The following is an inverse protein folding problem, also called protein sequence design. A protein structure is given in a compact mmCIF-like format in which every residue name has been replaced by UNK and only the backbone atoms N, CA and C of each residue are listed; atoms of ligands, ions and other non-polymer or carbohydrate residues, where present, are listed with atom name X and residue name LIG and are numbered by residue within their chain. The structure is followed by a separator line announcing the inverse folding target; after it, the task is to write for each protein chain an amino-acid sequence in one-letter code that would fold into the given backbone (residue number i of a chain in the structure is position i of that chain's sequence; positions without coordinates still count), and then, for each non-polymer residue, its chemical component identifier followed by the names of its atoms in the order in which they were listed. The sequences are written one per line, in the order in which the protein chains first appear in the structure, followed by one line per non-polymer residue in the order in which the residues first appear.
data_IF_365604416312
#
_entry.id   IF_365604416312
#
_cell.length_a   1.000
_cell.length_b   1.000
_cell.length_c   1.000
_cell.angle_alpha   90.00
_cell.angle_beta   90.00
_cell.angle_gamma   90.00
#
_symmetry.space_group_name_H-M   'P 1'
#
loop_
_entity.id
_entity.type
_entity.pdbx_description
1 polymer ?
#
# COMPACT_ATOMS: atom_id res chain seq x y z
N UNK A 1 15.14 62.11 -16.89
CA UNK A 1 16.25 61.80 -15.66
C UNK A 1 15.57 60.81 -14.68
N UNK A 2 16.86 59.61 -15.07
CA UNK A 2 16.04 58.31 -13.81
C UNK A 2 17.14 58.29 -12.85
N UNK A 3 16.42 58.84 -11.58
CA UNK A 3 17.54 59.04 -10.55
C UNK A 3 17.81 57.38 -10.06
N UNK A 4 18.61 56.86 -10.54
CA UNK A 4 19.15 55.41 -9.93
C UNK A 4 19.92 55.24 -8.15
N UNK A 5 18.60 54.95 -7.69
CA UNK A 5 19.21 55.27 -6.23
C UNK A 5 19.53 53.69 -5.75
N UNK A 6 21.10 54.40 -5.47
CA UNK A 6 22.13 53.33 -4.93
C UNK A 6 21.29 52.43 -3.88
N UNK A 7 21.29 51.13 -4.13
CA UNK A 7 20.78 50.78 -2.42
C UNK A 7 21.69 51.14 -1.84
N UNK A 8 21.71 51.09 -0.39
CA UNK A 8 22.76 50.81 0.79
C UNK A 8 23.63 49.46 1.17
N UNK A 9 24.91 49.25 1.15
CA UNK A 9 25.35 48.37 1.19
C UNK A 9 24.93 47.21 2.57
N UNK A 10 24.33 47.24 3.24
CA UNK A 10 23.51 46.46 4.39
C UNK A 10 22.42 46.21 3.92
N UNK A 11 22.01 46.55 2.82
CA UNK A 11 20.53 46.14 2.59
C UNK A 11 20.83 44.91 1.52
N UNK A 12 21.93 44.78 0.45
CA UNK A 12 22.67 44.24 -0.35
C UNK A 12 22.87 43.07 -0.03
N UNK A 13 23.77 43.01 1.37
CA UNK A 13 23.98 42.00 2.62
C UNK A 13 22.73 41.55 3.05
N UNK A 14 22.30 41.91 3.22
CA UNK A 14 20.59 41.17 4.04
C UNK A 14 20.01 40.27 2.48
N UNK A 15 19.42 40.71 1.85
CA UNK A 15 19.33 40.53 0.44
C UNK A 15 19.72 38.84 -0.25
N UNK A 16 21.21 39.21 0.01
CA UNK A 16 22.25 38.10 -0.30
C UNK A 16 22.19 37.10 0.62
N UNK A 17 22.12 37.16 2.26
CA UNK A 17 21.99 36.37 3.05
C UNK A 17 20.45 35.64 2.69
N UNK A 18 19.86 36.46 2.89
CA UNK A 18 17.89 35.46 2.32
C UNK A 18 17.60 35.11 1.31
N UNK A 19 18.66 35.27 0.40
CA UNK A 19 18.74 34.51 -1.05
C UNK A 19 19.46 32.89 -0.71
N UNK A 20 20.49 33.09 -0.02
CA UNK A 20 21.31 31.78 0.71
C UNK A 20 20.25 31.17 1.07
N UNK A 21 19.67 31.18 2.10
CA UNK A 21 19.37 30.99 3.19
C UNK A 21 17.97 29.82 2.50
N UNK A 22 17.60 30.70 1.28
CA UNK A 22 16.14 30.38 1.14
C UNK A 22 17.15 29.28 -0.08
N UNK A 23 17.73 29.70 -0.70
CA UNK A 23 18.14 28.27 -1.48
C UNK A 23 19.22 27.33 -0.85
N UNK A 24 19.69 27.23 0.37
CA UNK A 24 19.68 26.28 1.32
C UNK A 24 18.33 25.79 2.14
N UNK A 25 17.43 26.35 2.39
CA UNK A 25 16.18 25.88 2.68
C UNK A 25 15.47 24.86 1.01
N UNK A 26 15.82 25.09 0.19
CA UNK A 26 15.70 24.31 -1.04
C UNK A 26 16.10 23.08 -1.42
N UNK A 27 17.40 22.97 -0.74
CA UNK A 27 18.63 21.99 -1.15
C UNK A 27 18.35 21.16 0.24
N UNK A 28 18.16 21.85 1.69
CA UNK A 28 18.18 20.77 2.56
C UNK A 28 16.51 20.83 3.49
N UNK A 29 15.60 21.72 3.21
CA UNK A 29 14.68 21.64 4.02
C UNK A 29 13.92 20.32 3.81
N UNK A 30 12.34 20.30 4.55
CA UNK A 30 11.97 19.32 4.58
C UNK A 30 11.02 18.86 3.25
N UNK A 31 11.67 18.39 2.41
CA UNK A 31 10.44 17.99 1.07
C UNK A 31 8.83 17.60 1.61
N UNK A 32 8.31 18.20 0.72
CA UNK A 32 6.52 17.83 0.95
C UNK A 32 6.47 16.58 0.66
N UNK A 33 5.50 15.97 1.49
CA UNK A 33 5.27 14.46 1.13
C UNK A 33 4.75 14.32 -0.58
N UNK A 34 4.37 14.94 -1.20
CA UNK A 34 3.90 15.22 -2.21
C UNK A 34 4.91 14.76 -3.44
N UNK A 35 6.23 15.74 -3.31
CA UNK A 35 7.39 15.23 -4.16
C UNK A 35 8.43 13.96 -3.86
N UNK A 36 7.87 13.21 -2.83
CA UNK A 36 8.27 12.28 -2.41
C UNK A 36 7.29 10.68 -3.25
N UNK A 37 6.33 10.96 -3.80
CA UNK A 37 5.53 9.71 -4.29
C UNK A 37 5.78 9.62 -5.72
N UNK A 38 6.14 8.45 -5.57
CA UNK A 38 7.09 7.90 -6.65
C UNK A 38 8.57 7.61 -6.48
N UNK A 39 9.23 8.13 -5.44
CA UNK A 39 10.50 7.96 -4.95
C UNK A 39 10.27 6.48 -4.87
N UNK A 40 10.94 5.79 -5.35
CA UNK A 40 11.39 4.13 -4.87
C UNK A 40 12.07 3.63 -4.12
N UNK A 41 12.87 4.38 -3.10
CA UNK A 41 13.63 3.93 -1.66
C UNK A 41 12.05 4.05 -0.87
N UNK A 42 11.18 5.25 -1.17
CA UNK A 42 10.05 5.25 -0.06
C UNK A 42 8.85 4.16 -0.21
N UNK A 43 8.77 3.93 -1.17
CA UNK A 43 7.96 2.36 -1.87
C UNK A 43 8.44 1.27 -1.46
N UNK A 44 9.75 1.01 -1.51
CA UNK A 44 10.57 -0.10 -0.81
C UNK A 44 10.23 0.11 0.78
N UNK A 45 10.28 1.23 1.17
CA UNK A 45 10.39 1.64 2.49
C UNK A 45 9.03 1.19 3.08
N UNK A 46 7.96 1.97 2.67
CA UNK A 46 6.76 1.62 2.65
C UNK A 46 5.97 -0.55 2.82
N UNK A 47 6.62 -0.66 1.67
CA UNK A 47 6.59 -2.28 1.61
C UNK A 47 7.19 -2.84 2.09
N UNK A 48 8.36 -2.62 2.72
CA UNK A 48 8.64 -3.79 3.88
C UNK A 48 8.50 -3.21 5.44
N UNK A 49 7.63 -2.06 5.78
CA UNK A 49 6.58 -1.84 6.53
C UNK A 49 5.98 -2.55 6.50
N UNK A 50 5.05 -2.57 5.63
CA UNK A 50 3.79 -3.49 5.70
C UNK A 50 4.16 -5.37 5.43
N UNK A 51 5.23 -5.71 5.06
CA UNK A 51 5.12 -7.08 4.71
C UNK A 51 5.68 -7.44 6.57
N UNK A 52 6.63 -6.56 6.71
CA UNK A 52 7.59 -7.04 8.06
C UNK A 52 6.01 -6.50 9.10
N UNK A 53 5.15 -5.71 9.36
CA UNK A 53 4.03 -5.20 10.32
C UNK A 53 3.36 -7.06 11.04
N UNK A 54 3.15 -6.97 12.24
CA UNK A 54 2.94 -7.80 12.96
C UNK A 54 1.33 -7.96 13.04
N UNK A 55 -0.02 -8.70 12.76
CA UNK A 55 -1.27 -8.79 12.58
C UNK A 55 -1.43 -9.63 13.47
N UNK A 56 -2.60 -9.48 14.22
CA UNK A 56 -3.75 -10.72 14.06
C UNK A 56 -4.27 -11.68 13.20
N UNK A 57 -3.90 -12.66 13.49
CA UNK A 57 -4.93 -13.42 12.53
C UNK A 57 -6.56 -13.72 13.41
N UNK A 58 -7.50 -13.50 12.25
CA UNK A 58 -8.97 -12.80 12.87
C UNK A 58 -9.18 -14.64 13.17
N UNK A 59 -9.01 -15.74 12.90
CA UNK A 59 -9.53 -16.85 13.48
C UNK A 59 -8.32 -17.42 14.70
N UNK A 60 -7.10 -17.51 14.76
CA UNK A 60 -6.47 -18.13 15.71
C UNK A 60 -5.97 -17.07 16.72
N UNK A 61 -5.67 -15.84 16.30
CA UNK A 61 -5.36 -14.26 16.94
C UNK A 61 -3.66 -14.76 16.98
N UNK A 62 -3.14 -15.71 16.59
CA UNK A 62 -2.10 -15.78 16.54
C UNK A 62 -1.18 -14.08 15.95
N UNK A 63 -0.05 -13.45 15.86
CA UNK A 63 0.75 -12.71 15.22
C UNK A 63 1.27 -13.44 14.02
N UNK A 64 1.03 -12.45 13.19
CA UNK A 64 1.55 -13.35 11.48
C UNK A 64 1.76 -11.96 10.92
N UNK A 65 2.73 -12.07 9.70
CA UNK A 65 2.88 -10.98 8.94
C UNK A 65 2.81 -11.29 7.55
N UNK A 66 3.03 -10.67 6.56
CA UNK A 66 2.76 -10.80 4.68
C UNK A 66 4.39 -11.84 4.45
N UNK A 67 5.54 -11.80 5.39
CA UNK A 67 6.46 -12.24 4.56
C UNK A 67 6.40 -13.73 4.85
N UNK A 68 5.41 -14.04 5.45
CA UNK A 68 5.57 -15.58 5.82
C UNK A 68 4.96 -16.41 4.30
N UNK A 69 4.59 -16.08 3.25
CA UNK A 69 3.99 -15.99 2.12
C UNK A 69 4.92 -15.88 1.30
N UNK A 70 6.19 -15.41 1.45
CA UNK A 70 7.08 -15.61 0.01
C UNK A 70 7.56 -16.75 -0.32
N UNK A 71 7.95 -16.97 -1.35
CA UNK A 71 8.56 -18.22 -2.47
C UNK A 71 7.37 -18.34 -3.45
N UNK A 72 5.99 -17.78 -3.20
CA UNK A 72 4.96 -18.22 -4.46
C UNK A 72 4.55 -16.24 -4.51
N UNK A 73 3.45 -15.91 -5.68
CA UNK A 73 3.24 -14.40 -5.67
C UNK A 73 2.20 -14.57 -4.90
N UNK A 74 2.13 -13.16 -4.12
CA UNK A 74 0.72 -13.09 -2.92
C UNK A 74 0.15 -12.10 -3.59
N UNK A 75 -1.54 -12.44 -3.34
CA UNK A 75 -2.60 -11.77 -3.46
C UNK A 75 -2.79 -11.14 -1.83
N UNK A 76 -2.80 -9.37 -1.83
CA UNK A 76 -3.02 -8.98 -0.64
C UNK A 76 -4.74 -8.32 -0.63
N UNK A 77 -5.54 -8.41 -0.43
CA UNK A 77 -6.75 -7.61 -0.06
C UNK A 77 -6.98 -7.38 0.99
N UNK A 78 -7.12 -5.73 0.83
CA UNK A 78 -7.49 -5.07 1.58
C UNK A 78 -9.07 -4.70 1.62
N UNK A 79 -9.68 -4.84 3.17
CA UNK A 79 -11.24 -5.06 3.06
C UNK A 79 -12.02 -4.79 4.95
N UNK A 80 -12.98 -4.78 4.43
CA UNK A 80 -14.20 -4.13 5.95
C UNK A 80 -15.47 -4.81 5.69
N UNK A 81 -16.09 -5.40 6.82
CA UNK A 81 -17.02 -5.79 7.04
C UNK A 81 -18.67 -4.56 6.57
N UNK A 82 -17.94 -3.42 6.50
CA UNK A 82 -18.82 -2.40 6.65
C UNK A 82 -18.91 -1.62 4.86
N UNK A 83 -18.03 -2.34 4.10
CA UNK A 83 -17.44 -2.06 3.12
C UNK A 83 -18.51 -2.72 1.58
N UNK A 84 -19.66 -2.40 0.99
CA UNK A 84 -19.81 -2.77 0.18
C UNK A 84 -19.14 -3.48 -0.97
N UNK A 85 -18.71 -2.29 -1.50
CA UNK A 85 -17.90 -2.80 -3.01
C UNK A 85 -16.81 -4.29 -2.55
N UNK A 86 -16.27 -4.01 -1.11
CA UNK A 86 -15.58 -5.23 -0.31
C UNK A 86 -16.42 -6.48 -0.91
N UNK A 87 -17.17 -6.41 -0.27
CA UNK A 87 -18.37 -7.70 -0.36
C UNK A 87 -18.78 -8.54 -1.42
N UNK A 88 -18.49 -7.26 -2.29
CA UNK A 88 -19.54 -8.04 -4.23
C UNK A 88 -18.10 -8.81 -4.27
N UNK A 89 -16.77 -8.40 -3.86
CA UNK A 89 -15.44 -8.87 -5.15
C UNK A 89 -15.19 -10.23 -3.93
N UNK A 90 -15.51 -10.42 -2.72
CA UNK A 90 -14.72 -11.18 -1.82
C UNK A 90 -15.07 -13.05 -2.51
N UNK A 91 -16.45 -13.43 -3.33
CA UNK A 91 -16.29 -14.62 -3.68
C UNK A 91 -15.64 -14.58 -4.87
N UNK A 92 -15.37 -13.65 -5.82
CA UNK A 92 -14.59 -13.94 -6.79
C UNK A 92 -12.94 -14.45 -6.42
N UNK A 93 -12.53 -13.97 -5.30
CA UNK A 93 -11.48 -13.62 -4.18
C UNK A 93 -11.34 -15.06 -4.26
N UNK A 94 -12.53 -15.70 -3.16
CA UNK A 94 -12.30 -17.41 -2.40
C UNK A 94 -12.89 -18.79 -3.92
N UNK A 95 -12.53 -17.67 -5.14
CA UNK A 95 -13.07 -18.76 -5.97
C UNK A 95 -11.59 -19.02 -6.84
N UNK A 96 -11.42 -17.71 -6.84
CA UNK A 96 -9.69 -17.80 -7.90
C UNK A 96 -8.57 -18.33 -6.50
N UNK A 97 -8.80 -18.31 -5.24
CA UNK A 97 -7.52 -18.46 -4.23
C UNK A 97 -7.69 -19.91 -4.43
N UNK A 98 -8.98 -20.86 -4.78
CA UNK A 98 -9.08 -21.73 -5.05
C UNK A 98 -8.35 -22.73 -5.74
N UNK A 99 -8.57 -22.23 -6.98
CA UNK A 99 -8.19 -22.15 -8.55
C UNK A 99 -6.74 -22.10 -8.25
N UNK A 100 -6.19 -21.14 -7.73
CA UNK A 100 -4.73 -21.07 -7.30
C UNK A 100 -3.80 -21.58 -6.12
N UNK A 101 -4.42 -22.35 -5.25
CA UNK A 101 -4.35 -22.66 -4.33
C UNK A 101 -3.07 -22.96 -4.09
N UNK A 102 -1.88 -23.84 -5.20
CA UNK A 102 -0.75 -24.57 -5.32
C UNK A 102 0.63 -23.69 -5.76
N UNK A 103 -0.62 -22.79 -6.58
CA UNK A 103 0.79 -21.80 -7.59
C UNK A 103 0.68 -20.19 -6.62
N UNK A 104 -0.36 -19.70 -5.85
CA UNK A 104 -0.34 -18.02 -5.52
C UNK A 104 -1.01 -18.15 -4.13
N UNK A 105 -0.22 -17.38 -3.30
CA UNK A 105 -1.07 -17.40 -1.94
C UNK A 105 -1.73 -16.35 -1.45
N UNK A 106 -2.86 -15.83 -1.35
CA UNK A 106 -4.14 -15.50 -0.78
C UNK A 106 -4.09 -15.11 0.55
N UNK A 107 -4.16 -13.15 0.70
CA UNK A 107 -4.45 -13.06 2.35
C UNK A 107 -5.07 -11.54 2.09
N UNK A 108 -5.97 -11.83 3.15
CA UNK A 108 -6.74 -10.62 3.31
C UNK A 108 -6.41 -9.91 4.61
N UNK A 109 -6.20 -8.38 4.42
CA UNK A 109 -6.56 -7.72 5.15
C UNK A 109 -7.48 -6.68 5.91
N UNK A 110 -8.54 -7.69 6.88
CA UNK A 110 -9.37 -6.58 7.55
C UNK A 110 -9.54 -5.70 8.19
N UNK A 111 -10.18 -4.32 7.82
CA UNK A 111 -9.96 -3.41 8.73
C UNK A 111 -11.33 -2.82 9.42
N UNK A 112 -11.56 -4.18 10.35
CA UNK A 112 -12.81 -4.41 11.10
C UNK A 112 -12.31 -4.75 12.70
N UNK A 113 -12.98 -4.98 13.66
CA UNK A 113 -12.86 -6.03 14.58
C UNK A 113 -13.06 -7.34 14.65
N UNK A 114 -12.03 -8.08 15.41
CA UNK A 114 -11.85 -9.59 15.30
C UNK A 114 -12.85 -10.38 14.69
N UNK A 115 -13.67 -9.96 15.42
CA UNK A 115 -15.56 -11.17 15.41
C UNK A 115 -15.96 -10.57 14.39
N UNK A 116 -16.21 -9.49 13.90
CA UNK A 116 -17.02 -9.50 12.48
C UNK A 116 -15.88 -9.51 11.18
N UNK A 117 -14.64 -9.76 11.70
CA UNK A 117 -14.18 -10.12 10.54
C UNK A 117 -14.00 -11.86 10.21
N UNK A 118 -14.03 -12.45 11.24
CA UNK A 118 -13.82 -13.57 11.32
C UNK A 118 -15.41 -14.74 10.83
N UNK A 119 -16.47 -14.05 11.27
CA UNK A 119 -17.74 -14.40 11.14
C UNK A 119 -17.58 -14.20 9.53
N UNK A 120 -17.66 -12.63 9.16
CA UNK A 120 -17.87 -12.17 7.61
C UNK A 120 -16.52 -13.19 6.64
N UNK A 121 -15.36 -13.30 7.01
CA UNK A 121 -14.85 -14.54 6.39
C UNK A 121 -15.63 -15.98 5.82
N UNK A 122 -15.69 -16.37 7.24
CA UNK A 122 -16.56 -18.12 7.23
C UNK A 122 -17.61 -17.82 6.36
N UNK A 123 -18.54 -16.91 6.59
CA UNK A 123 -19.96 -16.46 5.67
C UNK A 123 -19.38 -16.57 3.90
N UNK A 124 -18.65 -15.73 3.57
CA UNK A 124 -17.81 -15.93 2.27
C UNK A 124 -17.21 -16.67 1.91
N UNK A 125 -16.80 -18.19 2.73
CA UNK A 125 -16.10 -18.95 2.59
C UNK A 125 -14.27 -19.18 2.25
N UNK A 126 -14.01 -17.29 2.73
CA UNK A 126 -12.82 -17.28 1.84
C UNK A 126 -11.78 -18.67 2.44
N UNK A 127 -10.86 -19.34 1.52
CA UNK A 127 -10.02 -20.42 1.74
C UNK A 127 -8.64 -20.15 2.25
N UNK A 128 -8.28 -18.83 2.85
CA UNK A 128 -7.26 -18.13 2.65
C UNK A 128 -7.12 -17.06 4.47
N UNK A 129 -6.07 -16.69 4.95
CA UNK A 129 -6.50 -16.30 6.47
C UNK A 129 -6.79 -14.38 5.83
N UNK A 130 -7.39 -14.34 7.25
CA UNK A 130 -7.68 -12.88 7.33
C UNK A 130 -6.68 -12.39 8.58
N UNK A 131 -5.97 -11.30 8.64
CA UNK A 131 -5.39 -10.32 9.03
C UNK A 131 -5.83 -9.11 9.65
N UNK A 132 -5.80 -8.86 11.02
CA UNK A 132 -6.57 -7.49 11.21
C UNK A 132 -5.76 -6.79 11.25
N UNK A 133 -6.30 -5.86 10.34
CA UNK A 133 -5.20 -4.39 9.96
C UNK A 133 -5.54 -3.58 10.67
N UNK A 134 -4.63 -2.21 10.85
CA UNK A 134 -4.99 -1.07 11.20
C UNK A 134 -4.62 0.50 10.58
N UNK A 135 -5.05 1.78 11.29
CA UNK A 135 -4.41 2.87 10.43
C UNK A 135 -3.18 2.44 10.07
N UNK A 136 -1.79 2.23 10.89
CA UNK A 136 -0.49 1.95 10.04
C UNK A 136 -0.39 1.15 8.77
N UNK A 137 -0.92 -0.01 8.98
CA UNK A 137 -0.95 -0.64 7.89
C UNK A 137 -1.39 -0.21 6.67
N UNK A 138 -2.68 0.13 7.04
CA UNK A 138 -3.33 1.05 5.77
C UNK A 138 -2.78 2.05 5.16
N UNK A 139 -2.18 3.10 5.91
CA UNK A 139 -0.93 4.02 5.81
C UNK A 139 0.35 3.45 4.93
N UNK A 140 0.61 2.48 4.67
CA UNK A 140 1.93 1.79 4.34
C UNK A 140 1.21 2.27 2.46
N UNK A 141 -0.59 1.77 2.07
CA UNK A 141 -0.84 1.59 1.03
C UNK A 141 -1.00 3.18 0.30
N UNK A 142 -0.14 4.21 0.79
CA UNK A 142 -0.49 5.43 -0.07
C UNK A 142 0.87 5.55 -0.67
N UNK A 143 1.70 4.73 -0.09
CA UNK A 143 2.48 4.71 -1.53
C UNK A 143 2.98 3.72 -2.62
N UNK A 144 1.96 3.25 -1.83
CA UNK A 144 2.03 1.74 -2.98
C UNK A 144 0.36 1.47 -4.02
N UNK A 145 0.52 2.80 -4.14
CA UNK A 145 -0.44 2.79 -5.62
C UNK A 145 -2.27 3.50 -4.64
N UNK A 146 -2.35 3.44 -3.20
CA UNK A 146 -3.41 4.00 -2.61
C UNK A 146 -3.47 5.35 -1.90
N UNK A 147 -3.60 6.09 -2.83
CA UNK A 147 -3.22 7.47 -2.10
C UNK A 147 -4.19 8.13 -1.07
N UNK A 148 -5.63 7.39 -1.23
CA UNK A 148 -6.88 7.63 -0.49
C UNK A 148 -6.98 7.13 0.88
N UNK A 149 -6.16 6.27 0.89
CA UNK A 149 -6.45 4.88 1.49
C UNK A 149 -8.19 4.26 1.28
N UNK A 150 -8.31 4.32 0.25
CA UNK A 150 -9.68 3.60 -0.06
C UNK A 150 -9.87 2.27 -0.41
N UNK A 151 -10.86 1.82 0.29
CA UNK A 151 -11.30 -0.15 0.09
C UNK A 151 -12.28 -0.30 -0.90
N UNK A 152 -11.88 -1.11 -1.95
CA UNK A 152 -11.07 -2.11 -1.17
C UNK A 152 -9.75 -2.12 -2.29
N UNK A 153 -8.82 -2.30 -1.69
CA UNK A 153 -7.26 -2.24 -1.93
C UNK A 153 -7.05 -3.53 -2.65
N UNK A 154 -6.13 -3.84 -3.57
CA UNK A 154 -6.05 -5.41 -3.80
C UNK A 154 -4.04 -4.55 -4.54
N UNK A 155 -3.26 -5.74 -4.07
CA UNK A 155 -1.96 -5.15 -3.83
C UNK A 155 -1.27 -6.74 -4.44
N UNK A 156 -1.14 -7.02 -5.18
CA UNK A 156 -0.19 -8.57 -6.29
C UNK A 156 1.61 -8.19 -5.83
N UNK A 157 1.87 -9.40 -5.63
CA UNK A 157 3.31 -9.32 -5.07
C UNK A 157 3.98 -10.59 -5.83
N UNK A 158 4.93 -10.73 -6.82
CA UNK A 158 6.13 -11.71 -7.23
C UNK A 158 6.50 -12.43 -6.11
N UNK A 159 6.54 -14.08 -6.44
CA UNK A 159 7.16 -14.83 -5.57
C UNK A 159 8.71 -13.99 -4.71
N UNK A 160 9.30 -12.99 -5.19
CA UNK A 160 10.19 -12.49 -4.06
C UNK A 160 9.49 -11.26 -3.44
N UNK A 161 8.68 -11.03 -3.61
CA UNK A 161 7.87 -10.04 -2.63
C UNK A 161 7.93 -9.04 -3.32
N UNK A 162 7.92 -8.36 -4.63
CA UNK A 162 8.17 -7.18 -5.38
C UNK A 162 6.83 -7.04 -5.85
N UNK A 163 6.30 -5.71 -5.82
CA UNK A 163 4.88 -5.51 -6.18
C UNK A 163 4.68 -5.42 -7.98
N UNK A 164 3.74 -6.16 -8.07
CA UNK A 164 3.59 -6.49 -9.99
C UNK A 164 2.27 -5.75 -10.13
N UNK A 165 1.01 -5.38 -9.67
CA UNK A 165 0.29 -4.45 -9.85
C UNK A 165 -0.18 -3.93 -8.75
N UNK A 166 -1.38 -3.02 -8.59
CA UNK A 166 -1.96 -2.77 -7.75
C UNK A 166 -3.59 -2.17 -8.00
N UNK A 167 -4.49 -2.44 -7.44
CA UNK A 167 -5.89 -1.79 -7.72
C UNK A 167 -6.78 -1.13 -6.67
N UNK A 168 -7.20 -0.27 -7.38
CA UNK A 168 -8.04 0.47 -5.71
C UNK A 168 -9.56 0.40 -6.29
N UNK A 169 -10.52 -0.31 -5.59
CA UNK A 169 -11.53 -0.11 -5.65
C UNK A 169 -11.99 -1.44 -5.94
N UNK A 170 -13.05 -1.91 -6.15
CA UNK A 170 -13.87 -3.37 -6.54
C UNK A 170 -13.13 -4.35 -7.68
N UNK A 171 -12.31 -4.82 -7.53
CA UNK A 171 -11.63 -6.02 -8.88
C UNK A 171 -12.88 -6.84 -9.10
N UNK A 172 -13.18 -6.82 -10.77
CA UNK A 172 -13.75 -8.22 -11.59
C UNK A 172 -13.02 -9.22 -10.95
N UNK A 173 -13.48 -10.35 -11.35
CA UNK A 173 -12.76 -11.91 -11.09
C UNK A 173 -11.80 -11.90 -12.31
N UNK A 174 -12.12 -11.47 -13.90
CA UNK A 174 -11.26 -11.25 -14.85
C UNK A 174 -10.08 -10.53 -14.81
N UNK A 175 -10.21 -9.02 -14.35
CA UNK A 175 -9.03 -8.19 -13.65
C UNK A 175 -7.77 -9.10 -12.68
N UNK A 176 -9.05 -9.74 -11.91
CA UNK A 176 -8.00 -10.34 -10.55
C UNK A 176 -7.11 -11.43 -11.38
N UNK A 177 -7.76 -12.30 -11.92
CA UNK A 177 -7.00 -13.39 -12.90
C UNK A 177 -5.98 -12.63 -13.34
N UNK A 178 -6.11 -11.80 -14.57
CA UNK A 178 -4.89 -11.43 -15.38
C UNK A 178 -3.95 -10.81 -14.24
N UNK A 179 -4.05 -10.10 -12.92
CA UNK A 179 -3.06 -9.95 -12.08
C UNK A 179 -2.38 -10.85 -11.66
N UNK A 180 -2.94 -12.45 -11.33
CA UNK A 180 -2.11 -13.49 -11.29
C UNK A 180 -1.37 -14.31 -12.15
N UNK A 181 -1.98 -13.85 -13.29
CA UNK A 181 -1.12 -14.48 -14.39
C UNK A 181 -0.19 -13.76 -14.52
N UNK A 182 0.13 -12.44 -14.69
CA UNK A 182 1.18 -11.42 -14.29
C UNK A 182 2.07 -11.90 -13.76
N UNK A 183 1.73 -11.97 -12.05
CA UNK A 183 2.28 -12.21 -11.28
C UNK A 183 3.11 -13.30 -11.18
N UNK A 184 2.59 -14.11 -12.02
CA UNK A 184 3.34 -15.69 -12.24
C UNK A 184 4.37 -15.39 -13.34
N UNK A 185 3.95 -14.89 -14.36
CA UNK A 185 5.00 -14.50 -15.37
C UNK A 185 5.98 -13.73 -14.92
N UNK A 186 6.04 -13.01 -14.10
CA UNK A 186 7.34 -11.88 -12.83
C UNK A 186 7.89 -12.66 -12.38
N UNK A 187 7.85 -14.16 -12.01
CA UNK A 187 8.20 -15.56 -11.05
C UNK A 187 9.04 -16.04 -12.10
N UNK A 188 10.45 -15.96 -11.50
CA UNK A 188 11.66 -16.49 -12.84
C UNK A 188 11.62 -18.10 -12.31
#
# INVERSE_FOLDING_TARGET
MIVRRKMPRRLAQIAAIAVLAAFLWLLVGPRPASLLAGDPRYEAAALNQLVTAKMADSETGEARNLSEWRGKPLVVNFWATWCPPCQRELPDFAALANIYRDRVHFVGIGLDEREALRTAAKGFGLPYPTLIGNGFVLGQTVRLGNPTRGLPFTLVLDARGQPVTHHVGAMSRAALQAAIEQALAATP
#
